data_IF_908015434904
#
_entry.id   IF_908015434904
#
_cell.length_a   1.000
_cell.length_b   1.000
_cell.length_c   1.000
_cell.angle_alpha   90.00
_cell.angle_beta   90.00
_cell.angle_gamma   90.00
#
_symmetry.space_group_name_H-M   'P 1'
#
loop_
_entity.id
_entity.type
_entity.pdbx_description
1 polymer ?
#
# COMPACT_ATOMS: atom_id res chain seq x y z
N UNK A 1 19.43 -16.26 14.73
CA UNK A 1 18.53 -14.98 14.81
C UNK A 1 17.17 -15.84 13.63
N UNK A 2 15.98 -15.81 14.32
CA UNK A 2 14.95 -16.30 12.81
C UNK A 2 14.06 -14.76 12.11
N UNK A 3 14.48 -14.38 11.08
CA UNK A 3 14.09 -13.60 10.92
C UNK A 3 12.92 -13.45 10.32
N UNK A 4 12.05 -13.38 10.66
CA UNK A 4 9.98 -13.81 10.11
C UNK A 4 9.82 -13.06 9.06
N UNK A 5 10.18 -13.09 7.77
CA UNK A 5 9.92 -12.17 6.28
C UNK A 5 8.38 -11.94 6.89
N UNK A 6 8.79 -10.39 6.12
CA UNK A 6 7.42 -9.37 6.42
C UNK A 6 6.85 -10.93 5.50
N UNK A 7 5.38 -10.99 5.46
CA UNK A 7 4.32 -11.43 4.76
C UNK A 7 4.03 -10.68 3.81
N UNK A 8 3.88 -10.14 2.68
CA UNK A 8 3.42 -9.80 1.64
C UNK A 8 2.49 -10.46 0.97
N UNK A 9 1.16 -10.18 1.14
CA UNK A 9 0.02 -10.55 0.64
C UNK A 9 -0.41 -10.38 -0.91
N UNK A 10 -0.49 -11.53 -1.68
CA UNK A 10 -0.60 -11.01 -2.85
C UNK A 10 -2.06 -10.72 -3.36
N UNK A 11 -2.54 -9.68 -3.05
CA UNK A 11 -3.69 -9.41 -3.52
C UNK A 11 -4.61 -9.55 -5.24
N UNK A 12 -3.37 -9.69 -5.82
CA UNK A 12 -3.74 -9.78 -7.38
C UNK A 12 -5.14 -10.59 -7.20
N UNK A 13 -5.81 -11.77 -6.39
CA UNK A 13 -6.71 -12.64 -7.03
C UNK A 13 -8.03 -11.65 -6.95
N UNK A 14 -8.01 -10.70 -5.63
CA UNK A 14 -8.90 -10.15 -5.32
C UNK A 14 -9.69 -8.61 -6.29
N UNK A 15 -8.60 -8.42 -7.03
CA UNK A 15 -9.27 -7.14 -8.14
C UNK A 15 -9.25 -5.74 -7.75
N UNK A 16 -8.72 -5.96 -6.68
CA UNK A 16 -8.75 -4.36 -5.78
C UNK A 16 -8.28 -3.38 -6.58
N UNK A 17 -8.87 -2.49 -7.03
CA UNK A 17 -8.42 -0.57 -7.86
C UNK A 17 -8.05 0.00 -6.17
N UNK A 18 -7.32 1.15 -6.94
CA UNK A 18 -6.98 2.26 -6.25
C UNK A 18 -8.45 3.06 -6.34
N UNK A 19 -9.18 3.53 -5.18
CA UNK A 19 -9.86 4.73 -4.84
C UNK A 19 -9.42 5.87 -5.70
N UNK A 20 -8.29 5.85 -6.92
CA UNK A 20 -7.62 7.33 -6.83
C UNK A 20 -7.41 7.49 -8.65
N UNK A 21 -6.87 6.64 -8.88
CA UNK A 21 -6.64 6.34 -10.15
C UNK A 21 -6.79 4.78 -10.88
N UNK A 22 -7.92 4.07 -10.03
CA UNK A 22 -8.52 2.72 -10.70
C UNK A 22 -7.25 1.85 -11.01
N UNK A 23 -5.92 1.75 -10.40
CA UNK A 23 -5.03 0.94 -10.79
C UNK A 23 -5.19 -0.74 -10.36
N UNK A 24 -4.97 -1.33 -10.69
CA UNK A 24 -4.78 -2.79 -9.68
C UNK A 24 -3.79 -3.05 -8.64
N UNK A 25 -3.60 -3.29 -7.76
CA UNK A 25 -3.01 -3.71 -6.84
C UNK A 25 -2.98 -5.13 -6.67
N UNK A 26 -1.16 -5.30 -6.34
CA UNK A 26 -1.31 -6.71 -6.41
C UNK A 26 -0.38 -7.15 -5.23
N UNK A 27 0.20 -6.04 -4.43
CA UNK A 27 0.70 -6.20 -3.47
C UNK A 27 0.54 -5.42 -2.27
N UNK A 28 0.05 -5.83 -0.79
CA UNK A 28 -0.02 -5.20 0.35
C UNK A 28 0.84 -5.88 1.53
N UNK A 29 1.24 -4.81 2.52
CA UNK A 29 1.95 -5.49 3.41
C UNK A 29 1.33 -5.65 4.79
N UNK A 30 -0.63 -5.33 4.45
CA UNK A 30 -1.37 -5.33 5.51
C UNK A 30 -2.21 -5.62 4.63
N UNK A 31 -3.50 -6.51 5.62
CA UNK A 31 -4.78 -7.09 4.89
C UNK A 31 -5.41 -6.08 4.03
N UNK A 32 -6.24 -6.43 2.97
CA UNK A 32 -6.94 -5.16 2.63
C UNK A 32 -8.52 -5.41 3.45
N UNK A 33 -8.67 -4.05 4.08
CA UNK A 33 -10.51 -4.47 4.66
C UNK A 33 -11.20 -3.69 3.80
N UNK A 34 -12.47 -3.82 3.74
CA UNK A 34 -13.30 -3.58 2.97
C UNK A 34 -14.23 -2.27 3.47
N UNK A 35 -13.60 -1.93 4.95
CA UNK A 35 -14.00 -0.23 5.19
C UNK A 35 -13.07 0.74 5.03
N UNK A 36 -12.07 0.79 4.14
CA UNK A 36 -11.59 1.46 3.80
C UNK A 36 -10.63 1.79 2.31
N UNK A 37 -11.25 2.75 1.46
CA UNK A 37 -10.77 2.79 0.74
C UNK A 37 -9.06 2.69 0.27
N UNK A 38 -8.61 1.70 -0.13
CA UNK A 38 -7.35 1.16 -0.61
C UNK A 38 -6.60 2.02 -1.97
N UNK A 39 -5.59 2.23 -1.83
CA UNK A 39 -4.49 3.58 -2.52
C UNK A 39 -3.96 2.70 -3.13
N UNK A 40 -2.92 2.80 -4.24
CA UNK A 40 -1.47 2.08 -4.29
C UNK A 40 -0.49 3.03 -4.15
N UNK A 41 0.53 2.43 -4.36
CA UNK A 41 1.70 3.03 -3.18
C UNK A 41 2.53 4.56 -4.04
N UNK A 42 1.47 5.09 -5.53
CA UNK A 42 1.94 5.84 -6.14
C UNK A 42 1.07 7.35 -5.25
N UNK A 43 -0.42 6.75 -5.28
CA UNK A 43 -1.00 7.84 -4.74
C UNK A 43 -0.57 8.17 -3.17
N UNK A 44 -0.98 6.58 -2.64
CA UNK A 44 -0.66 6.93 -0.82
C UNK A 44 1.52 7.73 -0.72
N UNK A 45 2.21 7.71 -1.60
CA UNK A 45 3.17 8.96 -1.62
C UNK A 45 2.87 10.04 -1.94
N UNK A 46 1.66 10.29 -2.94
CA UNK A 46 1.38 11.74 -3.28
C UNK A 46 0.80 12.09 -2.53
N UNK A 47 -0.16 11.75 -1.72
CA UNK A 47 -1.03 12.18 -0.54
C UNK A 47 -0.25 12.24 0.87
N UNK A 48 1.21 11.52 0.85
CA UNK A 48 1.89 11.94 2.40
C UNK A 48 2.32 12.98 2.55
N UNK A 49 2.04 13.78 2.89
CA UNK A 49 3.05 15.10 3.35
C UNK A 49 4.25 14.72 3.34
N UNK A 50 5.16 16.04 2.63
CA UNK A 50 6.57 15.97 2.80
C UNK A 50 7.07 15.37 4.32
N UNK A 51 7.70 14.80 4.18
CA UNK A 51 8.49 14.39 5.67
C UNK A 51 9.45 15.28 5.08
N UNK A 52 9.39 16.32 6.46
CA UNK A 52 10.29 17.41 6.72
C UNK A 52 11.86 16.88 6.87
N UNK A 53 12.28 16.28 6.37
CA UNK A 53 13.72 16.20 6.17
C UNK A 53 14.61 17.70 6.46
N UNK A 54 14.53 17.69 7.64
CA UNK A 54 15.43 19.39 8.15
C UNK A 54 16.81 18.70 8.04
N UNK A 55 17.00 17.47 8.55
CA UNK A 55 18.65 16.75 8.74
C UNK A 55 18.97 15.52 8.29
N UNK A 56 19.52 15.28 6.99
CA UNK A 56 20.15 14.21 6.41
C UNK A 56 21.41 14.72 5.47
#
# INVERSE_FOLDING_TARGET
MAYQKRRLYDVSHLGLKCADCGVEIRELPFEPKDDRPVYCQDCARKRRPPQNRIFR
#
